data_IF_526591385872
#
_entry.id   IF_526591385872
#
_cell.length_a   1.000
_cell.length_b   1.000
_cell.length_c   1.000
_cell.angle_alpha   90.00
_cell.angle_beta   90.00
_cell.angle_gamma   90.00
#
_symmetry.space_group_name_H-M   'P 1'
#
loop_
_entity.id
_entity.type
_entity.pdbx_description
1 polymer ?
#
# COMPACT_ATOMS: atom_id res chain seq x y z
N UNK A 1 -2.37 -11.05 -2.34
CA UNK A 1 -2.89 -9.84 -2.30
C UNK A 1 -3.93 -9.90 -3.92
N UNK A 2 -5.22 -9.55 -3.74
CA UNK A 2 -6.26 -9.80 -4.67
C UNK A 2 -6.52 -8.51 -5.47
N UNK A 3 -6.44 -7.30 -4.93
CA UNK A 3 -6.80 -5.96 -5.65
C UNK A 3 -5.77 -4.75 -5.32
N UNK A 4 -5.54 -3.76 -6.01
CA UNK A 4 -4.93 -2.46 -5.91
C UNK A 4 -5.02 -2.05 -4.29
N UNK A 5 -5.96 -1.89 -3.59
CA UNK A 5 -6.05 -1.89 -2.54
C UNK A 5 -5.20 -1.96 -1.27
N UNK A 6 -5.51 -3.72 -1.51
CA UNK A 6 -4.46 -4.91 -0.42
C UNK A 6 -3.08 -4.79 -0.82
N UNK A 7 -2.67 -4.31 -2.21
CA UNK A 7 -1.11 -4.58 -2.93
C UNK A 7 -0.78 -3.16 -2.30
N UNK A 8 -1.51 -1.74 -2.33
CA UNK A 8 -0.83 -0.50 -1.67
C UNK A 8 -0.53 -0.50 -0.43
N UNK A 9 -1.65 -0.72 0.30
CA UNK A 9 -2.04 -1.40 1.98
C UNK A 9 -0.31 -2.35 1.93
N UNK A 10 -0.40 -3.57 1.37
CA UNK A 10 1.46 -4.22 1.64
C UNK A 10 2.53 -3.49 1.62
N UNK A 11 2.25 -3.39 0.21
CA UNK A 11 3.34 -2.52 -0.32
C UNK A 11 4.12 -1.20 0.99
N UNK A 12 3.13 -0.18 1.26
CA UNK A 12 3.27 0.53 2.42
C UNK A 12 3.82 0.50 3.43
N UNK A 13 3.20 -0.64 4.30
CA UNK A 13 3.57 -1.83 5.19
C UNK A 13 5.12 -1.93 5.10
N UNK A 14 5.79 -3.15 3.47
CA UNK A 14 6.86 -3.41 3.63
C UNK A 14 7.55 -2.28 3.34
N UNK A 15 7.68 -0.84 2.83
CA UNK A 15 8.32 0.42 2.40
C UNK A 15 8.78 0.93 3.70
N UNK A 16 7.88 0.61 4.76
CA UNK A 16 7.53 1.81 6.12
C UNK A 16 8.15 1.10 7.22
N UNK A 17 8.78 -0.50 7.40
CA UNK A 17 9.33 -1.38 7.67
C UNK A 17 10.22 -0.49 8.35
N UNK A 18 11.44 -0.18 8.05
CA UNK A 18 12.52 0.03 8.04
C UNK A 18 12.37 1.22 9.14
N UNK A 19 11.31 2.49 9.25
CA UNK A 19 11.03 3.45 9.62
C UNK A 19 10.38 3.08 11.37
N UNK A 20 9.80 2.44 11.13
CA UNK A 20 8.83 1.43 11.72
C UNK A 20 9.83 0.62 13.12
N UNK A 21 10.69 0.00 12.83
CA UNK A 21 11.21 -0.53 13.72
C UNK A 21 12.63 0.34 14.15
N UNK A 22 12.60 1.58 13.55
CA UNK A 22 13.57 2.68 14.03
C UNK A 22 15.37 2.25 13.24
N UNK A 23 15.25 1.70 12.12
CA UNK A 23 16.53 0.99 11.32
C UNK A 23 16.60 2.63 10.56
N UNK A 24 15.52 3.51 10.16
CA UNK A 24 15.58 4.42 9.18
C UNK A 24 14.79 5.69 10.17
N UNK A 25 15.32 7.11 9.90
CA UNK A 25 14.67 8.01 10.20
C UNK A 25 13.98 8.29 9.47
N UNK A 26 14.27 8.24 8.10
CA UNK A 26 13.05 8.33 6.67
C UNK A 26 12.97 7.10 5.80
N UNK A 27 11.71 6.92 5.25
CA UNK A 27 11.87 5.88 4.12
C UNK A 27 13.04 5.83 2.77
N UNK A 28 13.46 6.90 2.66
CA UNK A 28 14.41 6.98 1.49
C UNK A 28 15.88 6.94 2.04
N UNK A 29 15.87 7.08 3.44
CA UNK A 29 17.39 6.76 4.17
C UNK A 29 17.36 5.27 4.77
N UNK A 30 16.50 4.70 4.08
CA UNK A 30 16.19 3.14 4.37
C UNK A 30 17.29 2.04 3.55
N UNK A 31 18.14 1.13 4.11
CA UNK A 31 18.82 0.46 3.20
C UNK A 31 18.41 -0.34 2.72
N UNK A 32 17.73 -0.81 2.44
CA UNK A 32 16.92 -2.28 1.85
C UNK A 32 15.50 -2.01 1.43
N UNK A 33 14.96 -0.92 1.04
CA UNK A 33 13.51 -1.02 0.68
C UNK A 33 13.28 -0.63 -0.74
N UNK A 34 12.06 -1.11 -1.67
CA UNK A 34 11.94 -0.58 -2.75
C UNK A 34 11.43 0.72 -2.97
N UNK A 35 11.14 1.60 -1.70
CA UNK A 35 10.75 2.67 -1.84
C UNK A 35 12.06 3.49 -2.16
N UNK A 36 13.13 3.34 -1.49
CA UNK A 36 14.81 4.09 -1.31
C UNK A 36 14.82 3.74 -3.07
N UNK A 37 14.70 2.67 -3.91
CA UNK A 37 14.79 2.93 -5.22
C UNK A 37 14.04 3.74 -5.67
N UNK A 38 13.28 3.47 -5.50
CA UNK A 38 12.22 4.43 -6.82
C UNK A 38 12.01 6.21 -6.31
N UNK A 39 12.61 6.04 -5.27
CA UNK A 39 12.81 7.86 -4.41
C UNK A 39 14.33 8.45 -5.55
N UNK A 40 15.26 7.47 -5.52
CA UNK A 40 16.76 7.73 -6.09
C UNK A 40 16.12 7.74 -7.88
N UNK A 41 15.72 7.26 -8.59
CA UNK A 41 14.88 6.96 -9.73
C UNK A 41 14.52 8.16 -9.80
N UNK A 42 12.96 8.51 -9.33
CA UNK A 42 12.06 9.81 -9.59
C UNK A 42 12.72 10.80 -10.01
N UNK A 43 14.38 11.08 -8.79
CA UNK A 43 15.22 12.42 -9.14
C UNK A 43 15.19 12.61 -9.98
N UNK A 44 15.86 11.47 -11.36
CA UNK A 44 16.01 11.24 -12.33
C UNK A 44 15.09 11.49 -13.73
N UNK A 45 13.50 11.82 -13.42
CA UNK A 45 12.42 11.31 -13.84
C UNK A 45 12.69 9.64 -14.48
N UNK A 46 12.70 8.77 -13.93
CA UNK A 46 13.11 7.80 -14.32
C UNK A 46 12.67 6.84 -13.11
N UNK A 47 12.14 5.42 -13.53
CA UNK A 47 11.44 3.81 -12.95
C UNK A 47 12.82 3.17 -12.44
N UNK A 48 12.88 2.64 -11.12
CA UNK A 48 14.12 1.49 -11.16
C UNK A 48 13.87 0.38 -12.02
N UNK A 49 15.02 -0.10 -13.29
CA UNK A 49 14.98 -1.56 -13.44
C UNK A 49 14.22 -2.31 -13.41
N UNK A 50 14.76 -2.76 -11.93
CA UNK A 50 14.68 -3.95 -11.16
C UNK A 50 13.76 -4.23 -10.51
N UNK A 51 12.71 -3.10 -10.41
CA UNK A 51 11.06 -3.31 -9.53
C UNK A 51 9.78 -3.35 -10.86
N UNK A 52 8.91 -3.42 -10.18
CA UNK A 52 8.00 -3.59 -11.16
C UNK A 52 7.35 -2.32 -11.34
N UNK A 53 7.46 -1.78 -12.48
CA UNK A 53 7.03 0.15 -12.79
C UNK A 53 5.70 0.32 -12.43
N UNK A 54 5.60 1.38 -12.12
CA UNK A 54 4.40 1.78 -11.83
C UNK A 54 3.63 2.55 -13.28
N UNK A 55 2.33 2.13 -13.40
CA UNK A 55 2.17 2.34 -15.22
C UNK A 55 0.82 3.17 -15.14
N UNK A 56 0.46 3.92 -13.59
CA UNK A 56 -0.68 4.82 -13.50
C UNK A 56 -1.86 3.99 -13.69
N UNK A 57 -2.97 4.91 -13.83
CA UNK A 57 -4.45 4.29 -13.15
C UNK A 57 -4.86 3.34 -14.24
N UNK A 58 -5.96 2.37 -13.68
CA UNK A 58 -6.31 1.40 -14.53
C UNK A 58 -6.94 1.80 -15.79
N UNK A 59 -7.11 0.98 -16.72
CA UNK A 59 -7.43 1.47 -18.16
C UNK A 59 -7.50 0.39 -18.82
N UNK A 60 -8.23 0.31 -20.09
CA UNK A 60 -8.41 -1.40 -21.10
C UNK A 60 -7.13 -1.78 -21.55
N UNK A 61 -6.27 -0.81 -21.91
CA UNK A 61 -5.17 -1.24 -22.10
C UNK A 61 -3.61 -0.93 -21.43
N UNK A 62 -3.93 -1.69 -19.96
CA UNK A 62 -2.80 -1.78 -19.20
C UNK A 62 -2.09 -2.44 -19.28
N UNK A 63 -0.86 -1.54 -19.78
CA UNK A 63 0.49 -2.35 -19.44
C UNK A 63 1.11 -3.13 -18.39
N UNK A 64 1.87 -4.24 -18.30
CA UNK A 64 2.42 -4.81 -16.80
C UNK A 64 2.80 -4.28 -15.86
N UNK A 65 2.35 -4.00 -15.00
CA UNK A 65 3.11 -2.49 -14.00
C UNK A 65 1.70 -2.65 -12.62
N UNK A 66 2.39 -1.50 -12.09
CA UNK A 66 1.47 -1.69 -10.78
C UNK A 66 0.38 -0.20 -11.05
N UNK A 67 -0.52 -0.54 -10.70
CA UNK A 67 -2.16 -0.12 -11.29
C UNK A 67 -2.18 1.42 -10.43
N UNK A 68 -1.31 2.45 -10.38
CA UNK A 68 -1.43 3.36 -9.78
C UNK A 68 0.00 4.06 -10.38
N UNK A 69 -0.05 5.88 -10.00
CA UNK A 69 0.96 6.87 -10.38
C UNK A 69 1.97 6.97 -8.97
N UNK A 70 3.15 6.39 -9.66
CA UNK A 70 4.78 6.63 -8.69
C UNK A 70 4.83 7.82 -7.86
N UNK A 71 4.00 8.87 -8.23
CA UNK A 71 4.14 10.18 -7.33
C UNK A 71 3.04 10.10 -6.53
N UNK A 72 1.77 9.18 -6.38
CA UNK A 72 0.41 9.15 -5.54
C UNK A 72 1.10 8.04 -4.51
N UNK A 73 1.73 7.37 -5.06
CA UNK A 73 1.91 6.04 -3.94
C UNK A 73 3.48 6.78 -3.22
N UNK A 74 4.00 7.48 -3.40
CA UNK A 74 5.58 8.08 -2.60
C UNK A 74 4.92 9.80 -1.48
N UNK A 75 4.06 10.36 -2.15
CA UNK A 75 2.71 11.05 -1.07
C UNK A 75 2.54 10.03 -0.18
N UNK A 76 1.85 9.05 -0.26
CA UNK A 76 0.77 8.27 0.40
C UNK A 76 2.18 7.78 1.54
N UNK A 77 3.64 7.49 1.24
CA UNK A 77 4.58 6.79 2.01
C UNK A 77 4.89 8.28 2.76
N UNK A 78 5.25 9.07 2.49
CA UNK A 78 5.80 10.21 3.32
C UNK A 78 5.11 10.86 4.04
N UNK A 79 3.51 10.63 3.78
CA UNK A 79 2.42 11.08 4.67
C UNK A 79 2.37 9.95 5.79
N UNK A 80 2.07 9.02 5.94
CA UNK A 80 2.39 7.83 6.65
C UNK A 80 3.37 7.76 7.62
N UNK A 81 4.87 8.06 6.65
CA UNK A 81 6.00 8.12 7.54
C UNK A 81 6.19 9.17 8.43
N UNK A 82 5.74 10.13 8.31
CA UNK A 82 5.79 11.40 9.17
C UNK A 82 4.70 11.25 10.19
N UNK A 83 3.22 10.38 10.15
CA UNK A 83 2.45 9.57 11.06
C UNK A 83 2.86 9.08 12.47
N UNK A 84 4.18 8.26 11.68
CA UNK A 84 4.80 6.90 12.83
C UNK A 84 5.82 7.53 13.61
N UNK A 85 6.46 8.53 13.47
CA UNK A 85 7.32 9.31 14.42
C UNK A 85 5.91 9.96 15.93
N UNK A 86 6.71 9.23 17.15
CA UNK A 86 6.50 9.83 18.30
C UNK A 86 5.82 10.70 18.68
N UNK A 87 6.86 12.36 18.25
CA UNK A 87 6.34 13.54 18.31
C UNK A 87 5.33 14.51 17.68
N UNK A 88 4.43 13.49 16.29
CA UNK A 88 3.79 14.09 15.84
C UNK A 88 2.61 13.68 15.79
N UNK A 89 1.44 14.06 16.49
CA UNK A 89 -0.07 13.04 16.00
C UNK A 89 -0.52 12.97 14.86
N UNK A 90 -0.51 11.57 14.46
CA UNK A 90 -0.58 11.08 13.10
C UNK A 90 -2.06 11.52 12.48
N UNK A 91 -2.31 13.00 12.39
CA UNK A 91 -3.09 13.57 11.31
C UNK A 91 -2.73 13.50 9.80
N UNK A 92 -3.22 12.47 8.70
CA UNK A 92 -3.32 12.48 7.05
C UNK A 92 -3.65 13.69 7.15
N UNK A 93 -3.18 15.02 6.30
CA UNK A 93 -4.33 16.00 6.18
C UNK A 93 -5.86 16.15 5.89
N UNK A 94 -6.61 16.99 5.78
CA UNK A 94 -7.69 17.03 5.48
C UNK A 94 -8.38 16.36 4.15
N UNK A 95 -6.67 17.45 3.48
CA UNK A 95 -6.26 16.65 2.11
C UNK A 95 -6.01 15.28 1.97
N UNK A 96 -6.71 14.60 1.76
CA UNK A 96 -6.30 12.98 1.46
C UNK A 96 -5.66 12.74 -0.32
N UNK A 97 -4.59 11.74 0.16
CA UNK A 97 -4.21 11.58 -1.10
C UNK A 97 -4.94 11.00 -2.37
N UNK A 98 -5.15 11.36 -3.08
CA UNK A 98 -5.85 10.68 -4.60
C UNK A 98 -5.90 9.48 -4.68
N UNK A 99 -4.79 8.59 -4.11
CA UNK A 99 -4.68 6.86 -4.08
C UNK A 99 -5.34 6.28 -3.12
N UNK A 100 -5.31 7.22 -1.86
CA UNK A 100 -6.33 6.53 -1.16
C UNK A 100 -8.09 6.57 -1.37
N UNK A 101 -8.23 7.76 -1.64
CA UNK A 101 -9.66 8.16 -2.47
C UNK A 101 -10.09 7.11 -3.63
N UNK A 102 -9.00 6.89 -4.18
CA UNK A 102 -9.48 5.82 -5.77
C UNK A 102 -9.35 4.57 -5.22
N UNK A 103 -8.85 4.35 -3.83
CA UNK A 103 -8.55 2.72 -3.60
C UNK A 103 -9.77 2.73 -2.23
N UNK A 104 -10.84 4.00 -2.46
CA UNK A 104 -11.70 3.20 -1.29
C UNK A 104 -11.57 2.62 0.08
N UNK A 105 -9.89 3.79 0.67
CA UNK A 105 -9.22 3.32 1.90
C UNK A 105 -9.49 4.88 2.66
N UNK A 106 -10.37 4.38 4.11
CA UNK A 106 -10.53 5.82 4.79
C UNK A 106 -8.90 5.40 5.59
N UNK A 107 -8.89 7.00 5.71
CA UNK A 107 -7.27 7.47 7.14
C UNK A 107 -7.32 6.48 7.50
N UNK A 108 -8.01 6.14 8.51
CA UNK A 108 -7.88 5.49 9.93
C UNK A 108 -7.60 3.99 9.82
N UNK A 109 -8.67 3.67 8.83
CA UNK A 109 -8.03 1.91 8.27
C UNK A 109 -6.66 1.94 7.35
N UNK A 110 -6.29 2.84 6.73
CA UNK A 110 -4.89 2.91 5.98
C UNK A 110 -4.17 3.13 7.20
N UNK A 111 -3.70 3.47 8.27
CA UNK A 111 -3.02 3.88 9.47
C UNK A 111 -2.72 2.49 9.76
N UNK A 112 -3.82 1.86 10.11
CA UNK A 112 -4.32 0.09 10.90
C UNK A 112 -3.56 -0.42 10.14
N UNK A 113 -4.00 -0.89 8.88
CA UNK A 113 -3.41 -1.39 7.30
C UNK A 113 -1.60 -1.30 7.41
N UNK A 114 -0.73 -0.18 7.34
CA UNK A 114 0.22 0.19 7.44
C UNK A 114 0.64 -0.72 8.64
N UNK A 115 0.53 -0.33 9.71
CA UNK A 115 1.41 -0.77 11.06
C UNK A 115 0.80 -2.06 11.12
N UNK A 116 -0.31 -2.47 11.29
CA UNK A 116 -0.70 -4.35 11.56
C UNK A 116 -0.85 -4.98 10.50
N UNK A 117 -0.34 -5.11 9.27
CA UNK A 117 -0.93 -5.66 8.02
C UNK A 117 -0.46 -7.13 8.15
N UNK A 118 0.52 -7.58 9.01
CA UNK A 118 1.23 -9.01 8.73
C UNK A 118 0.17 -9.52 10.09
N UNK A 119 -0.19 -8.97 10.85
CA UNK A 119 -0.72 -9.14 12.29
C UNK A 119 -2.88 -9.28 11.76
N UNK A 120 -2.88 -8.70 11.13
CA UNK A 120 -4.35 -8.55 10.77
C UNK A 120 -5.08 -9.49 9.13
N UNK A 121 -4.03 -9.87 8.54
CA UNK A 121 -4.24 -10.70 7.66
C UNK A 121 -3.05 -12.32 7.52
N UNK A 122 -3.99 -13.40 7.52
CA UNK A 122 -3.31 -14.78 7.33
C UNK A 122 -4.29 -15.49 6.63
N UNK A 123 -3.62 -15.15 5.13
CA UNK A 123 -4.71 -15.55 4.07
C UNK A 123 -4.52 -14.36 2.70
N UNK A 124 -5.84 -14.82 1.70
CA UNK A 124 -5.97 -13.86 0.79
C UNK A 124 -6.29 -12.57 1.46
N UNK A 125 -5.99 -11.39 0.58
CA UNK A 125 -6.62 -9.89 0.78
C UNK A 125 -6.95 -9.00 -0.20
N UNK A 126 -8.09 -8.32 -0.18
CA UNK A 126 -8.72 -7.76 -1.27
C UNK A 126 -10.41 -7.35 -1.00
N UNK A 127 -10.56 -6.50 -1.20
CA UNK A 127 -12.32 -6.62 -1.35
C UNK A 127 -13.27 -7.68 -1.59
N UNK A 128 -14.22 -7.68 -0.82
CA UNK A 128 -15.66 -8.82 -0.82
C UNK A 128 -15.38 -9.87 -1.87
N UNK A 129 -15.82 -9.02 -2.89
CA UNK A 129 -16.36 -9.46 -4.02
C UNK A 129 -14.95 -9.78 -4.73
N UNK A 130 -13.55 -9.69 -4.65
CA UNK A 130 -12.61 -10.35 -5.34
C UNK A 130 -12.23 -11.59 -4.28
N UNK A 131 -12.79 -11.85 -3.32
CA UNK A 131 -12.32 -12.85 -1.86
C UNK A 131 -13.43 -14.37 -2.58
N UNK A 132 -14.28 -13.31 -3.08
CA UNK A 132 -15.34 -14.27 -3.62
C UNK A 132 -15.20 -15.50 -4.24
N UNK A 133 -14.45 -14.16 -5.55
CA UNK A 133 -14.49 -14.93 -6.87
C UNK A 133 -12.81 -15.66 -6.59
N UNK A 134 -11.77 -15.33 -5.83
CA UNK A 134 -11.18 -15.69 -5.56
C UNK A 134 -11.40 -17.18 -4.63
N UNK A 135 -11.93 -17.16 -3.49
CA UNK A 135 -12.41 -18.55 -3.17
C UNK A 135 -13.11 -19.90 -4.26
N UNK A 136 -13.80 -19.03 -5.03
CA UNK A 136 -14.69 -20.00 -5.94
C UNK A 136 -13.87 -20.65 -7.07
N UNK A 137 -12.81 -20.13 -7.42
CA UNK A 137 -12.06 -20.17 -8.51
C UNK A 137 -10.95 -21.06 -7.86
N UNK A 138 -10.61 -21.08 -6.25
CA UNK A 138 -9.52 -21.80 -5.84
C UNK A 138 -10.06 -22.90 -5.20
N UNK A 139 -11.39 -23.28 -5.23
CA UNK A 139 -12.50 -24.47 -5.02
C UNK A 139 -12.54 -24.40 -2.87
N UNK A 140 -11.86 -22.98 -2.30
CA UNK A 140 -12.25 -22.94 -0.56
C UNK A 140 -13.38 -22.99 -0.32
N UNK A 141 -13.82 -23.20 0.58
CA UNK A 141 -15.21 -23.53 1.40
C UNK A 141 -15.22 -22.13 2.21
N UNK A 142 -14.23 -21.38 2.39
CA UNK A 142 -14.10 -20.15 3.97
C UNK A 142 -13.35 -19.19 3.18
N UNK A 143 -14.00 -17.60 3.00
CA UNK A 143 -13.63 -16.49 2.72
C UNK A 143 -12.60 -16.06 4.24
N UNK A 144 -11.48 -16.79 3.98
CA UNK A 144 -11.03 -16.21 5.10
C UNK A 144 -9.86 -15.01 5.35
N UNK A 145 -10.19 -14.20 6.16
CA UNK A 145 -10.06 -12.78 6.31
C UNK A 145 -11.44 -11.73 6.33
N UNK A 146 -12.39 -12.09 5.17
CA UNK A 146 -13.45 -11.34 4.58
C UNK A 146 -14.14 -9.96 5.68
N UNK A 147 -13.95 -10.45 7.03
CA UNK A 147 -14.86 -9.39 8.04
C UNK A 147 -13.55 -8.37 8.12
N UNK A 148 -12.14 -8.78 8.16
CA UNK A 148 -11.44 -8.26 8.15
C UNK A 148 -11.37 -6.90 6.83
N UNK A 149 -11.05 -7.49 6.20
CA UNK A 149 -11.22 -6.63 4.44
C UNK A 149 -12.49 -5.86 3.98
N UNK A 150 -13.71 -6.81 4.70
CA UNK A 150 -14.83 -5.73 4.70
C UNK A 150 -15.02 -4.14 5.80
N UNK A 151 -13.86 -4.68 6.64
CA UNK A 151 -14.10 -3.05 7.70
C UNK A 151 -12.72 -2.38 7.30
N UNK A 152 -11.57 -2.96 6.74
CA UNK A 152 -10.39 -2.26 6.49
C UNK A 152 -10.21 -1.57 4.80
N UNK A 153 -11.16 -2.05 3.86
CA UNK A 153 -10.69 -1.93 2.70
C UNK A 153 -11.88 -1.71 1.79
N UNK A 154 -12.60 -1.20 3.11
CA UNK A 154 -14.22 -1.14 2.17
C UNK A 154 -14.75 1.16 2.44
#
# INVERSE_FOLDING_TARGET
LLDEAALAACMAYVDLNPVRANIAKTPESSGYTSVKQRAISAKKAKQPKTLLPFVGNPRKSMPKGLPFELKDYLELIEMTGRCFREDKAGYIEATQPALLNRLNISPDNWLTLTKDFRRLFHGAVGHSDVLTDYCEHSGLKRRTNVNCCDKLLA
#
